data_IF_991280562899
#
_entry.id   IF_991280562899
#
_cell.length_a   1.000
_cell.length_b   1.000
_cell.length_c   1.000
_cell.angle_alpha   90.00
_cell.angle_beta   90.00
_cell.angle_gamma   90.00
#
_symmetry.space_group_name_H-M   'P 1'
#
loop_
_entity.id
_entity.type
_entity.pdbx_description
1 polymer ?
#
# COMPACT_ATOMS: atom_id res chain seq x y z
N UNK A 1 7.94 7.15 -13.57
CA UNK A 1 9.41 7.94 -13.13
C UNK A 1 10.31 8.46 -14.17
N UNK A 2 9.80 9.74 -14.50
CA UNK A 2 10.55 10.49 -15.60
C UNK A 2 11.75 11.15 -15.19
N UNK A 3 11.35 11.95 -13.98
CA UNK A 3 12.33 13.01 -13.33
C UNK A 3 12.47 12.84 -11.51
N UNK A 4 13.38 13.22 -10.90
CA UNK A 4 13.36 13.33 -9.74
C UNK A 4 12.52 14.27 -9.09
N UNK A 5 11.18 13.76 -8.73
CA UNK A 5 10.56 14.79 -8.02
C UNK A 5 10.86 15.68 -6.32
N UNK A 6 12.16 15.13 -6.53
CA UNK A 6 13.19 16.28 -5.45
C UNK A 6 13.91 17.11 -5.42
N UNK A 7 13.73 17.21 -7.51
CA UNK A 7 14.57 18.43 -7.95
C UNK A 7 13.26 19.44 -8.38
N UNK A 8 11.97 18.68 -8.45
CA UNK A 8 10.58 19.63 -8.28
C UNK A 8 9.77 20.03 -7.44
N UNK A 9 10.16 19.66 -6.46
CA UNK A 9 9.50 20.24 -5.00
C UNK A 9 10.49 20.27 -3.79
N UNK A 10 10.10 21.10 -2.51
CA UNK A 10 10.58 21.32 -1.71
C UNK A 10 9.50 19.89 -0.03
N UNK A 11 10.00 19.06 0.25
CA UNK A 11 9.18 18.38 1.13
C UNK A 11 9.37 19.17 1.97
N UNK A 12 8.29 18.84 3.06
CA UNK A 12 7.42 19.64 4.18
C UNK A 12 7.71 18.72 5.31
N UNK A 13 6.80 17.82 5.22
CA UNK A 13 6.44 16.60 6.02
C UNK A 13 5.59 15.65 5.62
N UNK A 14 6.27 14.56 6.20
CA UNK A 14 4.26 13.34 6.09
C UNK A 14 3.45 13.38 6.67
N UNK A 15 2.34 13.62 6.61
CA UNK A 15 1.65 14.15 7.20
C UNK A 15 0.40 12.86 8.02
N UNK A 16 1.10 11.58 7.49
CA UNK A 16 0.20 10.44 7.42
C UNK A 16 0.62 8.81 7.01
N UNK A 17 0.74 7.78 7.26
CA UNK A 17 1.01 6.66 6.80
C UNK A 17 -0.16 5.91 6.43
N UNK A 18 -0.04 5.02 4.94
CA UNK A 18 -1.43 4.10 5.19
C UNK A 18 -0.70 3.07 5.90
N UNK A 19 -1.53 2.63 6.98
CA UNK A 19 -1.31 1.24 7.37
C UNK A 19 -2.60 0.79 7.47
N UNK A 20 -3.34 0.77 6.80
CA UNK A 20 -4.72 0.16 6.03
C UNK A 20 -4.56 -0.70 5.28
N UNK A 21 -3.73 -0.94 4.06
CA UNK A 21 -3.49 -1.97 3.00
C UNK A 21 -3.87 -3.15 3.54
N UNK A 22 -4.12 -4.60 2.96
CA UNK A 22 -4.45 -5.59 3.28
C UNK A 22 -4.22 -6.14 1.71
N UNK A 23 -3.27 -7.47 1.79
CA UNK A 23 -3.40 -8.35 0.66
C UNK A 23 -4.61 -8.95 0.73
N UNK A 24 -5.62 -9.05 0.00
CA UNK A 24 -6.76 -9.73 0.02
C UNK A 24 -7.12 -10.45 -1.12
N UNK A 25 -7.85 -12.00 -1.08
CA UNK A 25 -8.38 -12.66 -1.58
C UNK A 25 -10.20 -12.66 -2.14
N UNK A 26 -10.15 -13.09 -3.41
CA UNK A 26 -11.54 -13.34 -3.31
C UNK A 26 -11.88 -14.82 -2.80
N UNK A 27 -13.13 -15.07 -2.45
CA UNK A 27 -13.84 -16.22 -2.59
C UNK A 27 -13.63 -17.31 -3.60
N UNK A 28 -14.29 -16.98 -4.69
CA UNK A 28 -13.60 -17.78 -5.62
C UNK A 28 -12.61 -17.91 -6.38
N UNK A 29 -11.65 -17.23 -5.91
CA UNK A 29 -10.33 -17.95 -6.28
C UNK A 29 -9.78 -19.35 -5.78
N UNK A 30 -10.43 -19.63 -4.56
CA UNK A 30 -10.28 -20.68 -3.54
C UNK A 30 -9.04 -20.48 -2.99
N UNK A 31 -8.53 -19.28 -2.92
CA UNK A 31 -7.02 -18.77 -1.60
C UNK A 31 -7.75 -18.05 -0.78
N UNK A 32 -7.05 -19.64 0.60
CA UNK A 32 -7.17 -19.33 2.51
C UNK A 32 -6.31 -18.77 2.31
N UNK A 33 -5.48 -18.67 2.03
CA UNK A 33 -3.98 -18.52 3.00
C UNK A 33 -3.39 -17.70 2.53
N UNK A 34 -2.15 -16.90 2.82
CA UNK A 34 -1.04 -16.81 2.37
C UNK A 34 0.05 -17.59 1.59
N UNK A 35 0.04 -18.86 2.38
CA UNK A 35 0.74 -19.97 2.21
C UNK A 35 0.48 -20.86 0.90
N UNK A 36 -1.25 -20.83 0.96
CA UNK A 36 -2.09 -21.51 -0.22
C UNK A 36 -2.13 -20.65 -1.38
N UNK A 37 -2.28 -19.34 -1.63
CA UNK A 37 -1.66 -18.58 -2.75
C UNK A 37 -0.51 -18.94 -3.07
N UNK A 38 0.91 -18.56 -2.23
CA UNK A 38 2.30 -19.09 -3.00
C UNK A 38 2.00 -20.51 -3.56
N UNK A 39 1.59 -21.47 -2.96
CA UNK A 39 1.18 -22.23 -3.47
C UNK A 39 0.43 -22.98 -4.56
N UNK A 40 -0.28 -22.54 -4.91
CA UNK A 40 -1.36 -22.27 -6.25
C UNK A 40 -0.11 -21.93 -7.12
N UNK A 41 -0.07 -20.18 -6.75
CA UNK A 41 0.95 -19.41 -8.07
C UNK A 41 2.31 -20.19 -8.55
N UNK A 42 2.71 -20.96 -7.55
CA UNK A 42 4.26 -21.79 -7.88
C UNK A 42 3.97 -23.14 -8.50
N UNK A 43 2.55 -23.98 -8.07
CA UNK A 43 2.03 -24.67 -9.09
C UNK A 43 1.77 -24.66 -10.53
N UNK A 44 0.78 -23.08 -11.05
CA UNK A 44 0.58 -22.87 -12.01
C UNK A 44 0.55 -21.56 -12.22
N UNK A 45 2.21 -20.87 -12.64
CA UNK A 45 2.23 -19.60 -12.70
C UNK A 45 1.51 -19.09 -13.47
N UNK A 46 1.55 -17.68 -13.27
CA UNK A 46 -0.13 -16.43 -14.27
C UNK A 46 -1.55 -17.14 -13.74
N UNK A 47 -1.50 -18.27 -13.30
CA UNK A 47 -3.24 -18.76 -12.77
C UNK A 47 -3.80 -17.74 -11.80
N UNK A 48 -3.47 -16.98 -11.26
CA UNK A 48 -3.66 -16.00 -10.37
C UNK A 48 -3.63 -14.52 -10.58
N UNK A 49 -5.12 -14.18 -10.91
CA UNK A 49 -5.25 -12.57 -11.50
C UNK A 49 -5.40 -11.42 -10.62
N UNK A 50 -4.06 -10.75 -10.22
CA UNK A 50 -4.15 -9.64 -9.56
C UNK A 50 -4.12 -8.41 -9.99
N UNK A 51 -5.82 -8.19 -9.89
CA UNK A 51 -5.77 -6.70 -9.67
C UNK A 51 -4.92 -5.43 -9.31
N UNK A 52 -4.56 -4.49 -10.16
CA UNK A 52 -4.22 -3.40 -9.49
C UNK A 52 -4.48 -2.56 -10.17
N UNK A 53 -3.62 -0.86 -9.90
CA UNK A 53 -3.98 -0.13 -10.85
C UNK A 53 -2.17 -0.09 -11.06
N UNK A 54 -1.89 0.53 -12.58
CA UNK A 54 -1.17 -0.06 -13.20
C UNK A 54 0.28 1.05 -12.92
N UNK A 55 1.06 0.66 -12.43
CA UNK A 55 2.03 1.81 -11.67
C UNK A 55 1.96 2.67 -10.58
N UNK A 56 1.04 1.90 -9.75
CA UNK A 56 0.98 2.44 -8.54
C UNK A 56 1.58 1.69 -7.18
N UNK A 57 1.47 2.21 -5.98
CA UNK A 57 1.60 1.22 -4.81
C UNK A 57 1.36 0.42 -4.89
N UNK A 58 -0.04 -0.31 -5.26
CA UNK A 58 -0.81 -2.07 -5.58
C UNK A 58 0.21 -2.20 -6.24
N UNK A 59 0.60 -2.17 -7.61
CA UNK A 59 1.09 -2.53 -8.38
C UNK A 59 2.77 -3.12 -8.31
N UNK A 60 3.67 -2.35 -7.24
CA UNK A 60 4.88 -2.60 -6.90
C UNK A 60 4.48 -3.71 -6.00
N UNK A 61 3.49 -3.12 -4.54
CA UNK A 61 3.06 -4.43 -3.28
C UNK A 61 3.04 -5.96 -4.48
N UNK A 62 2.20 -6.31 -5.69
CA UNK A 62 2.23 -7.21 -5.93
C UNK A 62 3.70 -7.83 -6.89
N UNK A 63 4.72 -6.63 -7.32
CA UNK A 63 5.84 -7.08 -7.92
C UNK A 63 6.68 -7.73 -6.92
N UNK A 64 6.80 -6.77 -5.36
CA UNK A 64 7.40 -7.68 -4.46
C UNK A 64 6.92 -8.82 -3.66
N UNK A 65 5.72 -8.87 -3.49
CA UNK A 65 5.16 -10.03 -3.41
C UNK A 65 5.64 -11.24 -4.92
N UNK A 66 5.71 -11.30 -5.65
CA UNK A 66 6.66 -12.22 -7.16
C UNK A 66 7.78 -12.57 -6.31
N UNK A 67 8.53 -11.24 -6.06
CA UNK A 67 10.06 -11.50 -6.33
C UNK A 67 10.43 -12.29 -5.21
N UNK A 68 9.51 -12.16 -3.55
CA UNK A 68 9.86 -12.45 -2.59
C UNK A 68 9.72 -14.16 -2.23
N UNK A 69 8.45 -14.05 -3.07
CA UNK A 69 7.66 -15.95 -2.98
C UNK A 69 8.55 -16.46 -3.88
N UNK A 70 9.07 -16.28 -5.23
CA UNK A 70 9.23 -17.09 -6.36
C UNK A 70 8.21 -17.30 -6.85
N UNK A 71 7.10 -16.43 -7.32
CA UNK A 71 6.26 -16.60 -7.70
C UNK A 71 5.16 -15.86 -8.83
N UNK A 72 4.91 -16.79 -9.68
CA UNK A 72 4.23 -15.67 -11.03
C UNK A 72 2.82 -15.44 -10.68
N UNK A 73 2.41 -13.61 -10.54
CA UNK A 73 1.14 -13.48 -11.26
C UNK A 73 0.29 -13.49 -11.95
N UNK A 74 -0.52 -13.04 -12.32
CA UNK A 74 -1.40 -12.36 -14.13
C UNK A 74 -1.92 -11.07 -13.28
N UNK A 75 -0.81 -9.84 -12.95
CA UNK A 75 -1.29 -8.79 -13.30
C UNK A 75 -2.21 -8.30 -14.37
N UNK A 76 -3.38 -7.79 -13.76
CA UNK A 76 -4.45 -6.80 -14.62
C UNK A 76 -4.23 -5.39 -14.20
N UNK A 77 -4.84 -4.19 -14.86
CA UNK A 77 -5.31 -3.15 -14.90
C UNK A 77 -6.89 -3.84 -14.18
N UNK A 78 -6.93 -3.50 -12.84
CA UNK A 78 -8.20 -3.29 -12.25
C UNK A 78 -8.72 -2.00 -11.64
N UNK A 79 -8.24 -1.17 -12.38
CA UNK A 79 -9.11 0.27 -12.30
C UNK A 79 -8.91 0.45 -10.70
N UNK A 80 -10.01 1.58 -10.18
CA UNK A 80 -9.86 2.27 -8.75
C UNK A 80 -10.15 0.77 -7.54
N UNK A 81 -9.65 1.23 -6.28
CA UNK A 81 -10.32 0.38 -5.56
C UNK A 81 -11.37 -0.46 -5.55
N UNK A 82 -12.54 0.61 -5.56
CA UNK A 82 -14.36 0.76 -6.27
C UNK A 82 -14.40 -0.95 -7.00
N UNK A 83 -13.62 -0.55 -8.29
CA UNK A 83 -13.36 -1.38 -9.83
C UNK A 83 -13.10 -2.57 -8.94
N UNK A 84 -12.13 -2.62 -8.38
CA UNK A 84 -11.20 -3.78 -8.36
C UNK A 84 -12.19 -4.67 -6.80
N UNK A 85 -12.77 -4.39 -6.01
CA UNK A 85 -13.51 -4.89 -5.32
C UNK A 85 -15.04 -5.34 -5.88
N UNK A 86 -15.81 -4.75 -6.94
CA UNK A 86 -16.34 -5.40 -7.69
C UNK A 86 -15.74 -6.37 -8.78
N UNK A 87 -14.52 -6.16 -9.33
CA UNK A 87 -13.74 -7.18 -10.02
C UNK A 87 -13.86 -8.44 -9.06
N UNK A 88 -13.42 -8.45 -7.98
CA UNK A 88 -13.08 -9.57 -6.98
C UNK A 88 -14.45 -10.20 -7.00
N UNK A 89 -15.62 -9.42 -5.77
CA UNK A 89 -16.76 -10.23 -6.11
C UNK A 89 -17.24 -10.88 -6.87
N UNK A 90 -17.19 -10.39 -8.17
CA UNK A 90 -17.58 -10.87 -9.82
C UNK A 90 -16.90 -12.13 -10.22
N UNK A 91 -15.61 -12.25 -9.49
CA UNK A 91 -14.65 -13.38 -9.86
C UNK A 91 -13.74 -13.30 -11.15
N UNK A 92 -13.74 -11.78 -11.71
CA UNK A 92 -12.46 -11.64 -12.47
C UNK A 92 -11.48 -11.14 -12.06
N UNK A 93 -11.04 -10.93 -10.52
CA UNK A 93 -9.87 -11.24 -9.95
C UNK A 93 -9.77 -11.77 -8.63
N UNK A 94 -8.58 -12.50 -8.75
CA UNK A 94 -8.65 -13.79 -7.84
C UNK A 94 -8.14 -12.98 -6.38
N UNK A 95 -7.21 -11.43 -6.54
CA UNK A 95 -6.33 -11.15 -5.49
C UNK A 95 -6.22 -9.64 -5.67
N UNK A 96 -5.59 -8.80 -4.58
CA UNK A 96 -5.55 -7.05 -4.78
C UNK A 96 -4.98 -6.28 -3.40
N UNK A 97 -4.25 -5.49 -3.24
CA UNK A 97 -3.64 -4.74 -2.22
C UNK A 97 -4.86 -4.02 -2.16
N UNK A 98 -5.66 -3.86 -1.07
CA UNK A 98 -7.18 -2.70 -1.27
C UNK A 98 -6.87 -2.63 0.31
N UNK A 99 -7.16 -1.54 0.28
CA UNK A 99 -7.70 -0.34 1.96
C UNK A 99 -8.55 -1.01 2.44
N UNK A 100 -8.18 -2.21 3.71
CA UNK A 100 -8.65 -2.85 4.26
C UNK A 100 -10.83 -2.12 5.11
N UNK A 101 -10.53 -1.02 5.13
CA UNK A 101 -12.32 -0.30 5.31
C UNK A 101 -13.16 -0.68 4.30
N UNK A 102 -12.54 -0.94 2.92
CA UNK A 102 -13.09 -0.79 1.84
C UNK A 102 -13.65 -2.34 1.27
N UNK A 103 -13.39 -3.79 2.34
CA UNK A 103 -13.17 -5.21 2.17
C UNK A 103 -13.67 -5.83 3.62
N UNK A 104 -13.42 -4.64 4.62
CA UNK A 104 -13.66 -5.28 6.02
C UNK A 104 -15.19 -6.14 6.02
N UNK A 105 -16.59 -6.02 5.33
CA UNK A 105 -17.94 -6.20 5.36
C UNK A 105 -17.58 -7.50 4.59
N UNK A 106 -17.18 -7.54 3.49
CA UNK A 106 -16.83 -8.73 2.85
C UNK A 106 -15.66 -9.91 3.00
N UNK A 107 -15.04 -9.59 3.74
CA UNK A 107 -14.18 -10.57 5.01
C UNK A 107 -15.52 -10.98 5.89
N UNK A 108 -15.62 -10.14 6.76
CA UNK A 108 -16.90 -10.86 7.73
C UNK A 108 -17.94 -11.30 6.90
N UNK A 109 -17.90 -11.34 6.23
CA UNK A 109 -19.44 -11.86 5.36
C UNK A 109 -18.39 -13.36 4.73
N UNK A 110 -17.44 -13.45 4.82
CA UNK A 110 -16.82 -14.73 3.77
C UNK A 110 -17.09 -14.49 2.54
N UNK A 111 -17.12 -13.97 1.61
CA UNK A 111 -16.65 -13.46 0.45
C UNK A 111 -15.33 -13.07 0.12
N UNK A 112 -14.49 -12.51 0.82
CA UNK A 112 -12.86 -12.62 0.87
C UNK A 112 -12.20 -12.79 1.69
N UNK A 113 -11.32 -13.04 1.79
CA UNK A 113 -10.18 -13.65 2.57
C UNK A 113 -8.85 -12.14 2.63
N UNK A 114 -8.61 -12.20 3.99
CA UNK A 114 -7.82 -11.50 3.92
C UNK A 114 -6.30 -12.32 4.52
N UNK A 115 -5.60 -11.92 4.08
CA UNK A 115 -4.16 -12.82 3.90
C UNK A 115 -3.34 -12.20 4.84
N UNK A 116 -2.78 -11.06 4.89
CA UNK A 116 -2.01 -10.02 5.20
C UNK A 116 -2.09 -8.45 5.35
N UNK A 117 -1.11 -7.93 5.95
CA UNK A 117 -0.70 -6.93 5.91
C UNK A 117 0.62 -6.22 5.41
N UNK A 118 0.72 -5.33 4.93
CA UNK A 118 2.29 -5.40 4.94
C UNK A 118 2.88 -4.15 5.51
N UNK A 119 2.72 -4.05 6.65
CA UNK A 119 3.08 -3.31 7.79
C UNK A 119 4.14 -4.18 8.63
N UNK A 120 5.60 -3.45 9.34
CA UNK A 120 6.19 -3.48 10.16
C UNK A 120 5.67 -4.40 11.36
N UNK A 121 4.83 -4.12 11.75
CA UNK A 121 3.73 -4.48 13.07
C UNK A 121 2.30 -4.46 12.94
N UNK A 122 1.69 -5.41 13.69
CA UNK A 122 0.51 -5.08 13.67
C UNK A 122 -0.33 -4.03 13.56
N UNK A 123 -1.11 -3.79 12.82
CA UNK A 123 -2.26 -1.87 12.71
C UNK A 123 -3.54 -2.84 13.18
N UNK A 124 -3.88 -2.50 14.76
CA UNK A 124 -4.84 -3.26 15.30
C UNK A 124 -5.90 -2.55 14.79
N UNK A 125 -6.16 -1.49 14.13
CA UNK A 125 -7.39 -0.91 13.46
C UNK A 125 -7.90 -2.45 12.56
N UNK A 126 -6.79 -3.32 12.51
CA UNK A 126 -7.46 -4.32 11.06
C UNK A 126 -7.64 -5.77 11.57
N UNK A 127 -8.04 -5.80 12.55
CA UNK A 127 -8.70 -6.90 14.02
C UNK A 127 -7.38 -8.10 13.57
N UNK A 128 -7.74 -9.43 13.36
CA UNK A 128 -6.50 -9.96 13.49
C UNK A 128 -5.88 -10.43 11.95
N UNK A 129 -5.73 -9.64 11.17
CA UNK A 129 -5.16 -9.69 10.02
C UNK A 129 -3.48 -9.92 10.46
N UNK A 130 -2.87 -10.73 10.16
CA UNK A 130 -1.07 -11.13 10.65
C UNK A 130 -0.86 -10.15 9.41
N UNK A 131 0.88 -9.59 10.28
CA UNK A 131 1.61 -9.12 8.86
C UNK A 131 2.07 -10.04 8.16
N UNK A 132 2.62 -9.56 7.01
CA UNK A 132 3.50 -10.40 6.06
C UNK A 132 4.52 -10.88 6.45
N UNK A 133 5.35 -10.12 7.29
CA UNK A 133 6.89 -10.23 8.24
C UNK A 133 6.24 -11.52 9.55
N UNK A 134 5.50 -11.64 9.68
CA UNK A 134 4.76 -12.83 10.88
C UNK A 134 4.65 -13.52 10.13
N UNK A 135 4.27 -14.00 8.77
CA UNK A 135 3.97 -15.05 8.06
C UNK A 135 5.36 -15.51 7.39
N UNK A 136 6.85 -14.68 7.82
CA UNK A 136 7.86 -15.03 6.94
C UNK A 136 8.24 -14.29 5.55
N UNK A 137 7.38 -13.29 5.45
CA UNK A 137 7.38 -12.59 4.19
C UNK A 137 7.73 -10.87 4.41
N UNK A 138 9.18 -10.78 4.47
CA UNK A 138 9.52 -9.68 5.02
C UNK A 138 9.26 -8.84 3.49
N UNK A 139 8.04 -8.35 3.58
CA UNK A 139 7.02 -7.48 3.04
C UNK A 139 6.81 -5.84 3.92
N UNK A 140 7.79 -5.06 3.69
CA UNK A 140 6.94 -3.73 4.94
C UNK A 140 7.03 -2.73 3.68
N UNK A 141 5.48 -2.42 3.03
CA UNK A 141 5.59 -1.46 2.58
C UNK A 141 4.57 -0.07 2.88
N UNK A 142 5.28 0.75 3.53
CA UNK A 142 4.22 2.14 3.93
C UNK A 142 4.41 2.99 2.77
N UNK A 143 3.08 3.61 2.60
CA UNK A 143 2.54 4.70 2.01
C UNK A 143 2.21 5.85 2.52
N UNK A 144 3.38 6.79 2.17
CA UNK A 144 3.33 8.01 2.92
C UNK A 144 2.14 9.25 2.52
N UNK A 145 1.76 9.82 2.92
CA UNK A 145 1.10 10.64 2.68
C UNK A 145 1.65 11.98 2.82
N UNK A 146 2.52 12.84 1.71
CA UNK A 146 3.19 13.82 1.72
C UNK A 146 2.91 15.05 1.30
N UNK A 147 3.35 16.23 2.51
CA UNK A 147 3.28 17.88 2.16
C UNK A 147 4.19 18.10 2.06
N UNK A 148 4.37 18.66 -0.27
CA UNK A 148 5.58 19.43 -0.22
C UNK A 148 4.66 20.54 -0.76
N UNK A 149 5.73 21.43 -1.07
CA UNK A 149 5.50 23.40 -2.03
C UNK A 149 6.31 22.79 -3.35
N UNK A 150 6.24 23.46 -4.39
CA UNK A 150 7.41 23.98 -5.25
C UNK A 150 8.81 24.36 -4.65
N UNK A 151 9.63 24.02 -5.85
CA UNK A 151 10.80 24.04 -5.22
C UNK A 151 11.44 25.31 -5.42
N UNK A 152 12.15 25.85 -4.15
CA UNK A 152 12.60 27.33 -3.88
C UNK A 152 11.59 28.27 -3.48
N UNK A 153 10.70 27.49 -2.50
CA UNK A 153 9.70 28.25 -1.27
C UNK A 153 10.45 28.76 -0.38
N UNK A 154 10.06 29.87 0.06
CA UNK A 154 10.97 30.63 1.25
C UNK A 154 10.60 29.12 2.60
N UNK A 155 12.03 29.01 3.17
CA UNK A 155 11.97 27.93 4.08
C UNK A 155 11.38 28.51 5.38
N UNK A 156 10.52 29.52 5.37
CA UNK A 156 9.95 29.78 6.59
C UNK A 156 8.79 29.33 6.31
N UNK A 157 8.27 29.64 5.41
CA UNK A 157 6.90 28.96 5.39
C UNK A 157 6.67 27.56 5.15
N UNK A 158 7.63 27.08 4.73
CA UNK A 158 7.57 25.03 4.72
C UNK A 158 8.08 24.98 5.98
N UNK A 159 8.80 25.52 7.04
CA UNK A 159 8.83 25.33 8.46
C UNK A 159 7.48 25.60 8.70
N UNK A 160 6.99 26.59 9.26
CA UNK A 160 5.46 27.07 9.45
C UNK A 160 4.10 26.11 9.01
N UNK A 161 4.34 25.21 7.67
CA UNK A 161 3.42 24.31 7.79
C UNK A 161 3.82 23.12 8.23
N UNK A 162 5.23 22.94 8.20
CA UNK A 162 5.63 21.47 9.06
C UNK A 162 4.73 21.64 10.64
N UNK A 163 5.20 22.81 11.28
CA UNK A 163 4.68 22.94 12.80
C UNK A 163 3.07 22.94 12.23
N UNK A 164 2.41 23.20 11.90
CA UNK A 164 0.60 23.05 12.30
C UNK A 164 0.35 22.02 11.52
N UNK A 165 1.61 21.26 10.80
CA UNK A 165 0.91 20.11 10.49
C UNK A 165 0.86 18.95 11.80
N UNK A 166 2.06 19.94 12.05
CA UNK A 166 2.54 18.68 13.52
C UNK A 166 1.42 18.71 14.26
N UNK A 167 1.01 20.05 15.32
CA UNK A 167 -0.07 20.40 16.03
C UNK A 167 -0.90 19.93 15.79
N UNK A 168 -1.74 19.62 14.02
CA UNK A 168 -2.63 18.74 13.76
C UNK A 168 -3.18 17.50 14.20
N UNK A 169 -1.55 17.01 14.23
CA UNK A 169 -1.65 15.44 14.56
C UNK A 169 -1.72 14.90 16.26
N UNK A 170 -1.25 16.14 16.54
CA UNK A 170 -1.80 16.19 18.29
C UNK A 170 -2.92 16.67 18.84
N UNK A 171 -4.22 16.58 18.02
CA UNK A 171 -5.53 16.92 18.27
C UNK A 171 -5.97 15.82 18.47
N UNK A 172 -6.67 14.89 19.81
CA UNK A 172 -7.41 13.94 19.76
C UNK A 172 -8.72 14.04 18.55
N UNK A 173 -9.58 15.16 18.28
CA UNK A 173 -10.44 14.55 16.95
C UNK A 173 -9.57 14.13 15.87
N UNK A 174 -8.38 14.52 15.29
CA UNK A 174 -7.79 14.07 14.48
C UNK A 174 -7.42 12.41 14.44
N UNK A 175 -7.14 12.24 15.14
CA UNK A 175 -6.74 10.34 15.31
C UNK A 175 -8.36 9.95 15.63
N UNK A 176 -9.50 10.11 16.27
CA UNK A 176 -10.80 9.90 16.23
C UNK A 176 -11.22 10.04 14.58
N UNK A 177 -10.91 11.18 13.92
CA UNK A 177 -11.16 10.69 12.07
C UNK A 177 -10.67 9.76 11.62
N UNK A 178 -8.99 10.06 12.08
CA UNK A 178 -8.53 8.59 11.49
C UNK A 178 -8.97 7.56 11.41
N UNK A 179 -9.32 6.81 12.54
CA UNK A 179 -9.90 5.79 12.49
C UNK A 179 -10.64 5.06 11.75
N UNK A 180 -11.55 6.21 11.33
CA UNK A 180 -12.48 5.71 10.48
C UNK A 180 -12.46 5.07 9.14
N UNK A 181 -11.17 5.29 9.29
CA UNK A 181 -10.04 4.94 7.84
C UNK A 181 -9.79 3.89 8.16
N UNK A 182 -9.50 3.93 9.72
CA UNK A 182 -8.52 2.35 9.52
C UNK A 182 -6.72 2.99 9.82
N UNK A 183 -6.77 4.12 10.06
CA UNK A 183 -5.14 4.80 9.77
C UNK A 183 -5.17 5.33 11.12
N UNK A 184 -3.77 4.87 11.77
CA UNK A 184 -3.14 5.25 12.69
C UNK A 184 -2.36 6.73 12.76
N UNK A 185 -2.02 7.55 13.52
CA UNK A 185 -2.04 9.09 13.91
C UNK A 185 -0.36 9.06 13.07
N UNK A 186 0.10 9.29 11.97
CA UNK A 186 2.05 9.29 12.25
C UNK A 186 2.24 10.94 11.30
N UNK A 187 3.52 11.23 11.79
CA UNK A 187 3.84 12.16 11.28
C UNK A 187 5.51 12.36 11.72
N UNK A 188 6.10 12.59 10.16
CA UNK A 188 7.59 12.64 9.87
C UNK A 188 7.62 14.26 9.92
N UNK A 189 8.87 14.83 10.22
CA UNK A 189 9.38 16.19 9.86
C UNK A 189 9.73 15.80 8.72
N UNK A 190 10.51 17.11 8.10
CA UNK A 190 11.16 17.59 6.84
C UNK A 190 12.13 16.41 6.44
N UNK A 191 13.41 16.45 7.73
CA UNK A 191 14.67 15.59 7.69
C UNK A 191 14.10 13.65 7.21
N UNK A 192 13.37 13.59 8.65
CA UNK A 192 12.64 12.41 8.28
C UNK A 192 11.86 12.22 7.18
N UNK A 193 11.10 12.83 6.93
CA UNK A 193 10.07 12.62 5.91
C UNK A 193 11.07 12.37 4.32
N UNK A 194 12.32 12.94 4.24
CA UNK A 194 13.13 12.95 3.16
C UNK A 194 14.32 11.47 3.33
N UNK A 195 14.27 11.18 4.22
CA UNK A 195 14.74 9.60 4.47
C UNK A 195 13.66 8.80 4.12
N UNK A 196 12.54 8.86 4.83
CA UNK A 196 11.86 7.87 4.30
C UNK A 196 11.37 7.44 3.14
N UNK A 197 11.12 9.40 2.17
CA UNK A 197 11.30 9.08 0.74
C UNK A 197 11.78 8.31 -0.24
N UNK A 198 13.63 8.57 0.35
CA UNK A 198 14.44 8.10 -0.20
C UNK A 198 14.40 6.52 -0.16
N UNK A 199 14.34 6.08 0.71
CA UNK A 199 14.07 4.31 0.63
C UNK A 199 13.36 4.01 0.19
N UNK A 200 11.81 4.43 -0.07
CA UNK A 200 11.02 4.33 -0.96
C UNK A 200 11.36 4.49 -2.27
N UNK A 201 11.96 5.30 -2.63
CA UNK A 201 12.24 5.38 -4.02
C UNK A 201 13.12 4.10 -4.45
N UNK A 202 14.22 4.03 -3.49
CA UNK A 202 15.15 2.72 -3.46
C UNK A 202 14.23 1.37 -3.72
N UNK A 203 13.42 1.25 -2.91
CA UNK A 203 12.26 0.09 -3.20
C UNK A 203 11.76 -0.11 -4.62
N UNK A 204 11.03 1.30 -4.81
CA UNK A 204 10.49 1.26 -6.46
C UNK A 204 11.46 0.80 -7.24
N UNK A 205 12.78 1.23 -7.14
CA UNK A 205 13.49 1.44 -8.55
C UNK A 205 13.82 -0.31 -8.48
N UNK A 206 13.92 -0.92 -7.54
CA UNK A 206 14.04 -2.34 -8.29
C UNK A 206 13.02 -2.82 -9.59
N UNK A 207 11.76 -2.29 -9.63
CA UNK A 207 11.15 -2.90 -10.38
C UNK A 207 10.79 -1.43 -11.75
N UNK A 208 11.94 -0.94 -11.46
CA UNK A 208 11.86 0.45 -12.84
C UNK A 208 11.17 -0.17 -14.30
N UNK A 209 12.10 -1.26 -14.71
CA UNK A 209 11.23 -1.86 -16.20
C UNK A 209 10.19 -2.29 -15.83
N UNK A 210 9.75 -2.86 -15.23
CA UNK A 210 8.35 -4.07 -15.04
C UNK A 210 7.33 -2.02 -15.17
N UNK A 211 7.53 -1.36 -13.92
CA UNK A 211 6.54 -0.24 -13.92
C UNK A 211 6.49 0.55 -15.20
N UNK A 212 7.90 0.49 -16.15
CA UNK A 212 7.96 1.08 -17.39
C UNK A 212 6.83 0.58 -18.55
N UNK A 213 7.10 -0.33 -18.54
CA UNK A 213 6.63 -1.73 -19.04
C UNK A 213 4.72 -1.48 -19.40
N UNK A 214 4.50 -1.31 -17.99
CA UNK A 214 3.03 -1.09 -17.65
C UNK A 214 2.52 -0.07 -17.85
N UNK A 215 3.00 1.21 -18.22
CA UNK A 215 2.64 2.16 -18.67
C UNK A 215 2.28 2.47 -20.74
N UNK A 216 3.21 1.19 -21.13
CA UNK A 216 3.01 1.15 -22.46
C UNK A 216 1.85 0.41 -23.04
#
# INVERSE_FOLDING_TARGET
LTEDSYETFDVCCIAGVDKSTVFVASKQSGVTSMQDLIAKSKAEPGSITYGTEMGSFSHVQGLMLEKLTDTKLKMVDGGTVSDRVVGMLGGRLDLGAITYGSVQDYVSGGQMVALGQPNEERNPLLGEVPTLKEQGLDITMDKPYVVAFPKGTDPAIVKKMADVMKQITEIPEYAEELKKFKQPVAYYGTEEAKAILAKTREDFMQFKDELHQAKN
#
